data_IF_230781025418
#
_entry.id   IF_230781025418
#
_cell.length_a   1.000
_cell.length_b   1.000
_cell.length_c   1.000
_cell.angle_alpha   90.00
_cell.angle_beta   90.00
_cell.angle_gamma   90.00
#
_symmetry.space_group_name_H-M   'P 1'
#
loop_
_entity.id
_entity.type
_entity.pdbx_description
1 polymer ?
#
# COMPACT_ATOMS: atom_id res chain seq x y z
N UNK A 1 31.12 50.36 -45.26
CA UNK A 1 29.43 50.28 -44.88
C UNK A 1 29.72 48.98 -43.83
N UNK A 2 29.66 49.50 -42.77
CA UNK A 2 29.43 48.62 -41.66
C UNK A 2 28.49 48.22 -40.65
N UNK A 3 27.85 47.27 -41.14
CA UNK A 3 26.84 46.72 -40.32
C UNK A 3 26.64 45.96 -39.00
N UNK A 4 26.75 47.29 -37.75
CA UNK A 4 26.75 46.52 -36.45
C UNK A 4 25.53 45.93 -35.76
N UNK A 5 25.81 44.20 -35.82
CA UNK A 5 25.08 43.27 -35.51
C UNK A 5 24.97 43.21 -33.98
N UNK A 6 23.90 44.15 -33.48
CA UNK A 6 23.73 44.02 -32.02
C UNK A 6 23.04 43.12 -31.34
N UNK A 7 24.04 42.52 -30.40
CA UNK A 7 23.28 40.75 -29.94
C UNK A 7 22.14 41.02 -29.29
N UNK A 8 20.96 40.35 -29.57
CA UNK A 8 19.86 40.54 -28.83
C UNK A 8 19.63 39.96 -27.74
N UNK A 9 19.64 40.43 -26.55
CA UNK A 9 19.95 39.89 -25.21
C UNK A 9 18.67 38.90 -24.98
N UNK A 10 18.42 37.74 -24.77
CA UNK A 10 17.53 36.39 -24.07
C UNK A 10 16.61 37.43 -23.00
N UNK A 11 15.50 37.57 -23.16
CA UNK A 11 14.48 37.87 -21.75
C UNK A 11 14.46 37.19 -20.73
N UNK A 12 14.95 37.81 -19.86
CA UNK A 12 14.54 36.95 -18.88
C UNK A 12 13.43 36.91 -18.09
N UNK A 13 12.42 35.85 -17.84
CA UNK A 13 11.39 35.82 -17.20
C UNK A 13 11.22 36.34 -16.11
N UNK A 14 10.68 37.43 -16.24
CA UNK A 14 10.33 38.34 -14.96
C UNK A 14 9.66 37.30 -13.39
N UNK A 15 10.60 37.27 -12.45
CA UNK A 15 9.88 36.81 -11.48
C UNK A 15 8.45 37.14 -11.02
N UNK A 16 7.98 38.52 -11.41
CA UNK A 16 6.44 38.84 -11.16
C UNK A 16 5.71 38.16 -11.27
N UNK A 17 5.77 37.90 -12.91
CA UNK A 17 4.87 37.22 -13.80
C UNK A 17 4.71 35.64 -13.05
N UNK A 18 5.60 34.89 -13.09
CA UNK A 18 5.53 33.32 -12.59
C UNK A 18 4.55 33.58 -11.22
N UNK A 19 4.96 34.50 -10.13
CA UNK A 19 3.95 34.90 -9.08
C UNK A 19 2.46 35.17 -9.46
N UNK A 20 2.14 36.05 -10.33
CA UNK A 20 0.94 36.43 -10.51
C UNK A 20 0.32 35.12 -11.28
N UNK A 21 0.87 34.31 -12.03
CA UNK A 21 0.40 33.38 -12.51
C UNK A 21 -0.05 32.20 -11.46
N UNK A 22 0.86 31.62 -10.73
CA UNK A 22 0.87 31.26 -9.27
C UNK A 22 -0.64 31.55 -8.34
N UNK A 23 -1.22 33.04 -7.97
CA UNK A 23 -1.96 33.33 -7.59
C UNK A 23 -3.15 33.58 -8.32
N UNK A 24 -3.41 33.55 -9.26
CA UNK A 24 -4.77 33.07 -10.30
C UNK A 24 -4.62 32.00 -10.69
N UNK A 25 -4.34 31.04 -9.89
CA UNK A 25 -4.96 29.42 -10.20
C UNK A 25 -5.66 29.36 -8.51
N UNK A 26 -6.09 28.17 -9.19
CA UNK A 26 -7.69 27.46 -8.13
C UNK A 26 -7.50 27.11 -6.64
N UNK A 27 -7.30 26.83 -6.02
CA UNK A 27 -6.46 26.29 -4.66
C UNK A 27 -6.06 24.68 -4.96
N UNK A 28 -7.24 23.76 -5.72
CA UNK A 28 -6.51 22.68 -6.14
C UNK A 28 -5.46 22.68 -6.70
N UNK A 29 -5.62 23.48 -8.10
CA UNK A 29 -4.20 23.81 -9.03
C UNK A 29 -2.70 24.07 -8.49
N UNK A 30 -3.11 24.87 -7.37
CA UNK A 30 -2.07 25.59 -6.47
C UNK A 30 -1.62 23.95 -5.50
N UNK A 31 -2.13 23.27 -5.19
CA UNK A 31 -2.06 22.21 -4.27
C UNK A 31 -1.67 21.13 -5.36
N UNK A 32 -2.13 20.84 -6.69
CA UNK A 32 -1.59 19.86 -7.57
C UNK A 32 -0.26 20.46 -8.08
N UNK A 33 0.44 21.59 -8.10
CA UNK A 33 1.91 22.03 -8.57
C UNK A 33 2.62 22.13 -6.96
N UNK A 34 1.95 22.14 -6.06
CA UNK A 34 3.27 22.00 -4.38
C UNK A 34 3.53 20.92 -4.30
N UNK A 35 2.87 19.77 -4.96
CA UNK A 35 2.41 18.40 -4.66
C UNK A 35 3.53 17.91 -5.61
N UNK A 36 3.74 18.34 -6.62
CA UNK A 36 4.49 18.25 -7.90
C UNK A 36 5.92 18.47 -7.44
N UNK A 37 6.49 19.81 -7.06
CA UNK A 37 7.21 20.38 -6.92
C UNK A 37 7.85 20.03 -5.60
N UNK A 38 7.48 19.05 -4.42
CA UNK A 38 7.82 18.49 -3.20
C UNK A 38 7.78 16.89 -3.84
N UNK A 39 7.64 16.77 -5.26
CA UNK A 39 7.61 15.19 -5.70
C UNK A 39 7.06 14.22 -5.52
N UNK A 40 5.79 14.57 -4.84
CA UNK A 40 4.72 13.62 -4.17
C UNK A 40 4.02 13.35 -5.14
N UNK A 41 3.78 13.74 -6.38
CA UNK A 41 3.06 13.26 -7.59
C UNK A 41 3.96 13.49 -8.60
N UNK A 42 4.12 12.58 -9.76
CA UNK A 42 4.73 12.66 -10.44
C UNK A 42 4.27 13.39 -11.78
N UNK A 43 5.00 14.73 -12.44
CA UNK A 43 4.27 15.08 -13.61
C UNK A 43 3.77 14.23 -14.96
N UNK A 44 2.46 14.26 -15.44
CA UNK A 44 2.38 13.27 -15.95
C UNK A 44 2.08 14.11 -17.07
N UNK A 45 3.00 13.95 -18.24
CA UNK A 45 3.42 14.39 -19.23
C UNK A 45 3.13 13.12 -20.57
N UNK A 46 2.25 13.53 -21.73
CA UNK A 46 2.17 11.91 -22.60
C UNK A 46 3.49 11.85 -22.65
N UNK A 47 4.21 12.18 -22.93
CA UNK A 47 5.99 12.49 -23.17
C UNK A 47 6.34 11.27 -22.35
N UNK A 48 6.34 11.14 -21.23
CA UNK A 48 6.61 10.65 -20.33
C UNK A 48 6.12 9.52 -20.10
N UNK A 49 4.82 9.67 -20.08
CA UNK A 49 3.91 8.12 -19.94
C UNK A 49 4.43 7.23 -21.48
N UNK A 50 4.67 7.55 -22.46
CA UNK A 50 4.92 6.95 -23.48
C UNK A 50 6.32 6.11 -23.28
N UNK A 51 7.14 7.38 -22.63
CA UNK A 51 8.25 6.55 -22.74
C UNK A 51 8.39 5.64 -21.24
N UNK A 52 7.34 5.74 -20.56
CA UNK A 52 7.14 4.80 -19.27
C UNK A 52 6.12 3.31 -20.28
N UNK A 53 4.97 3.60 -20.94
CA UNK A 53 4.84 2.71 -21.43
C UNK A 53 5.87 1.88 -22.05
N UNK A 54 6.85 2.41 -23.19
CA UNK A 54 8.08 2.03 -23.91
C UNK A 54 8.87 0.96 -23.24
N UNK A 55 9.33 1.60 -21.90
CA UNK A 55 10.22 0.78 -21.08
C UNK A 55 9.30 -0.50 -20.11
N UNK A 56 8.29 0.07 -20.00
CA UNK A 56 7.57 -1.01 -19.15
C UNK A 56 7.26 -2.36 -20.50
N UNK A 57 6.83 -2.56 -21.97
CA UNK A 57 6.91 -2.84 -22.84
C UNK A 57 8.13 -3.97 -23.72
N UNK A 58 9.15 -2.89 -23.17
CA UNK A 58 10.64 -3.87 -23.47
C UNK A 58 11.03 -4.70 -21.87
N UNK A 59 11.03 -3.95 -21.29
CA UNK A 59 10.60 -4.92 -19.95
C UNK A 59 9.53 -6.24 -19.69
N UNK A 60 8.91 -5.71 -19.80
CA UNK A 60 7.59 -7.15 -20.04
C UNK A 60 8.18 -8.29 -21.10
N UNK A 61 9.47 -8.21 -22.15
CA UNK A 61 9.61 -9.07 -23.01
C UNK A 61 11.00 -10.08 -22.18
N UNK A 62 11.10 -9.66 -20.86
CA UNK A 62 12.25 -9.89 -19.99
C UNK A 62 12.08 -10.22 -18.85
N UNK A 63 10.83 -10.10 -18.72
CA UNK A 63 9.94 -10.69 -17.38
C UNK A 63 9.76 -11.95 -17.59
N UNK A 64 10.61 -13.15 -17.80
CA UNK A 64 9.86 -14.58 -17.99
C UNK A 64 9.39 -14.70 -16.19
N UNK A 65 9.08 -15.62 -16.41
CA UNK A 65 8.50 -16.44 -15.23
C UNK A 65 9.37 -17.30 -14.98
N UNK A 66 9.96 -17.68 -13.72
CA UNK A 66 10.87 -18.74 -13.22
C UNK A 66 10.67 -20.00 -13.93
N UNK A 67 11.50 -20.71 -13.88
CA UNK A 67 10.98 -21.77 -14.89
C UNK A 67 10.39 -23.42 -14.43
N UNK A 68 10.27 -22.98 -12.84
CA UNK A 68 9.49 -24.04 -12.26
C UNK A 68 8.00 -23.37 -11.87
N UNK A 69 7.44 -22.06 -12.39
CA UNK A 69 6.28 -21.25 -12.55
C UNK A 69 5.39 -21.14 -13.75
N UNK A 70 6.31 -21.58 -15.09
CA UNK A 70 5.81 -21.54 -15.99
C UNK A 70 4.95 -22.78 -17.00
N UNK A 71 4.89 -23.61 -15.89
CA UNK A 71 3.78 -24.64 -16.31
C UNK A 71 3.03 -24.58 -14.42
N UNK A 72 1.26 -24.89 -14.81
CA UNK A 72 0.51 -24.91 -13.77
C UNK A 72 0.22 -26.62 -13.17
N UNK A 73 0.63 -27.31 -14.15
CA UNK A 73 1.21 -29.14 -13.69
C UNK A 73 2.46 -28.71 -12.81
N UNK A 74 2.94 -28.39 -13.24
CA UNK A 74 4.39 -28.22 -12.30
C UNK A 74 4.33 -27.53 -10.82
N UNK A 75 3.66 -26.64 -10.93
CA UNK A 75 2.94 -25.96 -9.61
C UNK A 75 2.10 -26.71 -9.05
N UNK A 76 0.85 -27.83 -9.49
CA UNK A 76 0.30 -28.39 -8.54
C UNK A 76 0.69 -29.61 -8.12
N UNK A 77 1.54 -29.56 -9.30
CA UNK A 77 2.56 -31.39 -8.76
C UNK A 77 3.14 -30.97 -7.36
N UNK A 78 3.63 -29.90 -7.26
CA UNK A 78 4.48 -29.19 -6.02
C UNK A 78 3.87 -29.31 -4.66
N UNK A 79 2.56 -28.52 -4.99
CA UNK A 79 1.40 -28.87 -4.16
C UNK A 79 0.78 -29.69 -3.74
N UNK A 80 0.55 -31.01 -4.32
CA UNK A 80 0.18 -32.05 -4.41
C UNK A 80 1.24 -33.10 -3.48
N UNK A 81 2.39 -33.06 -3.31
CA UNK A 81 3.52 -33.54 -3.04
C UNK A 81 3.48 -33.35 -1.67
N UNK A 82 3.59 -31.46 -1.31
CA UNK A 82 3.41 -31.19 0.12
C UNK A 82 2.38 -31.57 0.84
N UNK A 83 1.29 -31.33 0.53
CA UNK A 83 -0.44 -32.34 1.03
C UNK A 83 -0.07 -33.85 1.39
N UNK A 84 0.59 -34.22 0.62
CA UNK A 84 1.06 -35.63 0.78
C UNK A 84 1.55 -35.85 1.35
N UNK A 85 2.82 -34.96 1.74
CA UNK A 85 3.81 -34.74 3.07
C UNK A 85 3.34 -34.85 4.20
N UNK A 86 1.93 -34.38 4.48
CA UNK A 86 0.90 -34.26 5.77
C UNK A 86 2.34 -34.75 7.33
N UNK A 87 3.51 -34.27 7.67
CA UNK A 87 4.17 -35.03 8.42
C UNK A 87 3.29 -35.91 9.91
N UNK A 88 3.63 -37.00 10.24
CA UNK A 88 2.53 -37.34 10.75
C UNK A 88 2.79 -36.49 12.07
N UNK A 89 1.60 -36.00 12.10
CA UNK A 89 0.98 -35.33 13.68
C UNK A 89 0.93 -35.91 14.40
N UNK A 90 2.13 -36.59 15.25
CA UNK A 90 2.06 -37.65 16.42
C UNK A 90 1.27 -37.32 17.34
N UNK A 91 0.24 -38.38 17.23
CA UNK A 91 -1.16 -38.83 18.02
C UNK A 91 -0.54 -37.83 20.06
N UNK A 92 0.17 -38.03 20.36
CA UNK A 92 -0.08 -37.70 21.20
C UNK A 92 -0.18 -35.98 21.16
N UNK A 93 0.29 -35.04 20.07
CA UNK A 93 0.38 -33.74 19.97
C UNK A 93 -0.89 -33.47 19.59
N UNK A 94 -1.98 -34.32 18.99
CA UNK A 94 -3.42 -34.33 19.04
C UNK A 94 -4.26 -34.33 20.51
N UNK A 95 -3.21 -35.32 21.23
CA UNK A 95 -4.04 -35.53 22.75
C UNK A 95 -3.67 -33.93 23.26
N UNK A 96 -2.28 -33.95 23.60
CA UNK A 96 -2.58 -32.68 24.55
C UNK A 96 -2.70 -31.21 24.06
N UNK A 97 -3.19 -30.72 22.50
CA UNK A 97 -3.75 -29.99 21.78
C UNK A 97 -5.51 -29.98 22.52
N UNK A 98 -5.45 -31.20 22.03
CA UNK A 98 -7.30 -31.39 22.57
C UNK A 98 -7.29 -31.29 24.72
N UNK A 99 -6.59 -31.64 24.80
CA UNK A 99 -6.37 -31.50 26.33
C UNK A 99 -6.32 -29.94 27.00
N UNK A 100 -5.12 -29.32 26.20
CA UNK A 100 -5.02 -27.71 26.44
C UNK A 100 -6.50 -26.83 26.11
N UNK A 101 -7.05 -27.56 25.24
CA UNK A 101 -8.36 -26.60 24.61
C UNK A 101 -9.50 -27.20 25.98
N UNK A 102 -9.38 -28.06 26.35
CA UNK A 102 -10.44 -28.59 27.58
C UNK A 102 -10.20 -28.44 28.97
N UNK A 103 -9.24 -28.43 29.14
CA UNK A 103 -8.67 -28.16 30.40
C UNK A 103 -8.17 -26.50 30.88
N UNK A 104 -8.15 -25.52 29.80
CA UNK A 104 -7.57 -24.50 29.73
C UNK A 104 -5.97 -24.31 30.82
N UNK A 105 -5.37 -23.97 30.00
CA UNK A 105 -3.80 -23.61 30.52
C UNK A 105 -4.35 -22.28 31.84
N UNK A 106 -3.68 -22.77 33.01
CA UNK A 106 -3.85 -21.57 34.31
C UNK A 106 -2.94 -20.19 33.30
N UNK A 107 -4.15 -19.25 33.07
CA UNK A 107 -3.26 -18.13 32.27
C UNK A 107 -2.81 -17.63 33.68
N UNK A 108 -1.22 -16.64 33.20
CA UNK A 108 -0.76 -16.32 34.84
C UNK A 108 -1.69 -14.83 34.77
N UNK A 109 -1.30 -14.73 36.20
CA UNK A 109 -2.22 -13.32 37.20
C UNK A 109 -2.62 -12.19 35.80
N UNK A 110 -1.17 -11.43 34.98
CA UNK A 110 -0.92 -10.54 34.30
C UNK A 110 -1.87 -10.93 33.40
N UNK A 111 -1.86 -11.85 32.48
CA UNK A 111 -3.37 -12.30 31.83
C UNK A 111 -4.20 -12.31 31.86
N UNK A 112 -4.85 -12.50 32.89
CA UNK A 112 -6.16 -12.21 33.39
C UNK A 112 -6.58 -11.66 33.83
N UNK A 113 -5.74 -10.23 34.21
CA UNK A 113 -6.38 -9.20 34.54
C UNK A 113 -6.28 -8.46 33.65
N UNK A 114 -5.54 -8.48 32.05
CA UNK A 114 -5.67 -7.66 31.02
C UNK A 114 -6.68 -8.09 30.39
N UNK A 115 -6.97 -9.24 30.26
CA UNK A 115 -8.44 -10.48 29.55
C UNK A 115 -9.38 -9.54 30.52
N UNK A 116 -9.57 -9.37 31.73
CA UNK A 116 -10.57 -8.84 32.24
C UNK A 116 -10.91 -7.47 31.90
N UNK A 117 -10.01 -6.47 31.80
CA UNK A 117 -9.74 -5.07 31.38
C UNK A 117 -10.02 -4.85 29.52
N UNK A 118 -10.14 -5.63 28.86
CA UNK A 118 -9.98 -5.78 27.65
C UNK A 118 -11.46 -6.24 27.53
N UNK A 119 -12.04 -7.26 27.87
CA UNK A 119 -13.68 -7.54 28.44
C UNK A 119 -14.43 -6.40 28.39
N UNK A 120 -14.14 -5.47 29.79
CA UNK A 120 -14.90 -4.34 30.21
C UNK A 120 -14.53 -3.53 29.26
N UNK A 121 -13.79 -2.97 28.65
CA UNK A 121 -13.61 -1.82 27.51
C UNK A 121 -14.51 -2.43 26.68
N UNK A 122 -14.52 -3.77 25.95
CA UNK A 122 -15.22 -3.84 25.32
C UNK A 122 -16.94 -4.03 24.93
N UNK A 123 -17.38 -4.23 25.87
CA UNK A 123 -18.63 -4.29 26.60
C UNK A 123 -19.02 -2.80 26.68
N UNK A 124 -18.56 -1.73 27.39
CA UNK A 124 -18.51 -0.74 27.81
C UNK A 124 -18.41 0.23 25.91
N UNK A 125 -17.83 -0.04 25.37
CA UNK A 125 -17.68 0.17 24.08
C UNK A 125 -19.17 -0.68 23.10
N UNK A 126 -19.64 -1.21 23.20
CA UNK A 126 -20.74 -2.15 22.63
C UNK A 126 -22.03 -1.67 23.25
N UNK A 127 -21.90 -1.15 24.61
CA UNK A 127 -22.83 -0.41 24.96
C UNK A 127 -22.88 1.09 24.54
N UNK A 128 -21.89 1.51 24.69
CA UNK A 128 -22.02 3.02 23.76
C UNK A 128 -22.19 3.17 22.33
N UNK A 129 -22.21 1.91 21.83
CA UNK A 129 -22.64 2.08 20.14
C UNK A 129 -24.13 1.74 20.22
N UNK A 130 -24.46 0.69 20.92
CA UNK A 130 -26.17 0.60 20.93
C UNK A 130 -26.76 2.22 21.46
N UNK A 131 -26.59 2.99 21.96
CA UNK A 131 -27.06 3.72 22.50
C UNK A 131 -27.44 5.52 20.71
N UNK A 132 -26.40 5.05 19.86
CA UNK A 132 -26.49 5.53 18.89
C UNK A 132 -27.80 5.02 18.01
N UNK A 133 -28.07 3.72 17.82
CA UNK A 133 -29.12 2.78 17.18
C UNK A 133 -30.58 3.24 16.98
N UNK A 134 -30.63 3.98 18.89
CA UNK A 134 -31.96 4.07 18.62
C UNK A 134 -32.63 5.44 18.54
N UNK A 135 -31.43 6.22 18.21
CA UNK A 135 -31.58 7.58 17.61
C UNK A 135 -32.31 8.08 16.27
N UNK A 136 -31.87 6.63 15.24
CA UNK A 136 -32.36 6.70 13.86
C UNK A 136 -33.38 5.78 13.12
N UNK A 137 -34.23 5.27 14.29
CA UNK A 137 -35.48 4.33 14.86
C UNK A 137 -36.49 5.26 14.50
#
# INVERSE_FOLDING_TARGET
MNKSEKPTEPDKPTSDAASERFNALSIDEKLQQTMQSLHWIAKLDDETLAADEAAFNQAKATIALPESLKSADAIFSKVKERRDAALPIHDEIGKQMARAARDGGKLTSDVEERMKRDRQDAEHKHNKSKGYEDLFN
#
